data_IF_555275345957
#
_entry.id   IF_555275345957
#
_cell.length_a   1.000
_cell.length_b   1.000
_cell.length_c   1.000
_cell.angle_alpha   90.00
_cell.angle_beta   90.00
_cell.angle_gamma   90.00
#
_symmetry.space_group_name_H-M   'P 1'
#
loop_
_entity.id
_entity.type
_entity.pdbx_description
1 polymer ?
#
# COMPACT_ATOMS: atom_id res chain seq x y z
N UNK A 1 47.28 36.15 22.06
CA UNK A 1 46.33 36.97 23.24
C UNK A 1 45.10 38.17 22.35
N UNK A 2 43.73 37.73 22.48
CA UNK A 2 42.81 38.19 22.17
C UNK A 2 42.00 37.61 22.69
N UNK A 3 41.13 37.81 23.65
CA UNK A 3 39.68 37.70 23.86
C UNK A 3 38.85 38.09 23.74
N UNK A 4 37.88 37.26 22.79
CA UNK A 4 36.25 37.42 22.49
C UNK A 4 35.55 36.99 23.91
N UNK A 5 34.75 37.91 24.35
CA UNK A 5 33.69 38.08 24.97
C UNK A 5 32.55 37.59 24.32
N UNK A 6 31.76 36.36 25.37
CA UNK A 6 30.58 35.62 24.95
C UNK A 6 29.63 36.58 25.44
N UNK A 7 28.75 37.11 25.25
CA UNK A 7 27.62 37.88 25.73
C UNK A 7 26.42 37.38 25.23
N UNK A 8 25.90 36.28 26.65
CA UNK A 8 24.96 35.78 27.12
C UNK A 8 23.88 36.92 26.66
N UNK A 9 22.57 36.68 25.95
CA UNK A 9 21.25 37.58 25.98
C UNK A 9 20.91 36.61 27.06
N UNK A 10 20.37 36.86 28.47
CA UNK A 10 19.48 36.75 29.04
C UNK A 10 18.25 37.58 28.89
N UNK A 11 16.99 36.51 28.86
CA UNK A 11 15.74 37.71 28.96
C UNK A 11 14.57 36.49 28.97
N UNK A 12 13.96 36.98 30.56
CA UNK A 12 13.68 37.17 31.55
C UNK A 12 12.00 36.01 30.82
N UNK A 13 12.00 35.05 31.83
CA UNK A 13 10.74 34.06 31.94
C UNK A 13 9.65 35.29 32.00
N UNK A 14 8.52 35.39 31.74
CA UNK A 14 7.38 36.68 31.85
C UNK A 14 6.08 35.47 32.36
N UNK A 15 5.71 34.92 33.57
CA UNK A 15 4.62 33.81 32.81
C UNK A 15 3.07 34.48 32.49
N UNK A 16 2.26 33.86 31.50
CA UNK A 16 0.88 34.35 30.86
C UNK A 16 0.39 32.88 31.38
N UNK A 17 -0.21 32.52 32.45
CA UNK A 17 -1.13 31.04 32.74
C UNK A 17 -2.44 32.07 32.91
N UNK A 18 -2.75 31.76 31.61
CA UNK A 18 -4.56 31.68 31.48
C UNK A 18 -5.09 30.60 31.14
N UNK A 19 -5.57 30.28 32.51
CA UNK A 19 -6.69 29.23 32.62
C UNK A 19 -7.71 29.04 31.57
N UNK A 20 -7.85 28.53 30.67
CA UNK A 20 -9.01 28.70 29.91
C UNK A 20 -9.61 27.15 30.19
N UNK A 21 -10.60 27.31 31.60
CA UNK A 21 -11.56 26.50 31.55
C UNK A 21 -12.33 25.80 30.76
N UNK A 22 -12.31 24.69 29.88
CA UNK A 22 -12.88 24.21 29.04
C UNK A 22 -13.96 22.98 29.75
N UNK A 23 -15.22 23.05 29.35
CA UNK A 23 -16.14 22.46 30.00
C UNK A 23 -15.61 20.99 29.48
N UNK A 24 -15.80 20.24 30.09
CA UNK A 24 -16.03 18.55 29.89
C UNK A 24 -16.78 18.19 28.98
N UNK A 25 -16.98 18.23 27.56
CA UNK A 25 -18.02 17.73 26.52
C UNK A 25 -18.21 16.20 27.28
N UNK A 26 -19.17 15.61 28.17
CA UNK A 26 -19.26 14.26 27.63
C UNK A 26 -19.37 13.45 26.34
N UNK A 27 -18.64 12.68 26.46
CA UNK A 27 -19.27 11.84 25.23
C UNK A 27 -20.09 10.65 25.23
N UNK A 28 -21.39 11.67 25.05
CA UNK A 28 -22.34 10.68 24.01
C UNK A 28 -21.84 9.65 23.61
N UNK A 29 -22.44 8.44 23.47
CA UNK A 29 -22.11 7.28 22.97
C UNK A 29 -23.33 7.43 21.74
N UNK A 30 -22.70 7.78 20.84
CA UNK A 30 -23.23 7.55 19.51
C UNK A 30 -23.38 6.06 19.61
N UNK A 31 -24.44 5.54 20.13
CA UNK A 31 -25.32 4.02 19.10
C UNK A 31 -25.97 4.75 17.91
N UNK A 32 -25.64 4.77 16.80
CA UNK A 32 -25.52 4.32 15.73
C UNK A 32 -25.63 3.40 15.55
N UNK A 33 -27.16 2.45 15.49
CA UNK A 33 -27.91 1.83 15.11
C UNK A 33 -27.25 1.46 13.60
N UNK A 34 -26.85 0.53 13.28
CA UNK A 34 -26.06 0.54 11.43
C UNK A 34 -27.43 0.44 11.09
N UNK A 35 -27.69 1.23 9.89
CA UNK A 35 -28.28 1.15 8.78
C UNK A 35 -28.36 0.26 8.13
N UNK A 36 -29.52 -1.06 7.84
CA UNK A 36 -28.91 -1.77 7.05
C UNK A 36 -29.34 -1.98 5.38
N UNK A 37 -29.22 -0.60 4.88
CA UNK A 37 -29.09 -0.27 3.17
C UNK A 37 -27.18 -0.15 2.64
N UNK A 38 -26.99 0.14 3.59
CA UNK A 38 -25.58 0.44 3.23
C UNK A 38 -25.15 -1.36 2.99
N UNK A 39 -25.81 -1.65 1.76
CA UNK A 39 -24.83 -3.01 0.84
C UNK A 39 -24.31 -2.60 0.23
N UNK A 40 -23.20 -2.89 0.57
CA UNK A 40 -21.76 -2.71 -0.34
C UNK A 40 -21.98 -3.07 -1.57
N UNK A 41 -22.44 -2.41 -2.84
CA UNK A 41 -22.44 -2.79 -3.93
C UNK A 41 -21.06 -3.34 -4.47
N UNK A 42 -21.39 -4.69 -4.44
CA UNK A 42 -20.16 -4.91 -5.38
C UNK A 42 -20.14 -5.12 -6.71
N UNK A 43 -19.31 -4.58 -7.45
CA UNK A 43 -19.25 -4.52 -8.82
C UNK A 43 -18.55 -5.84 -9.21
N UNK A 44 -19.31 -6.65 -9.83
CA UNK A 44 -18.32 -7.81 -10.45
C UNK A 44 -17.60 -7.02 -11.19
N UNK A 45 -16.09 -7.71 -11.11
CA UNK A 45 -14.80 -7.00 -11.96
C UNK A 45 -14.79 -7.46 -13.87
N UNK A 46 -15.51 -7.91 -14.22
CA UNK A 46 -15.86 -7.66 -15.11
C UNK A 46 -16.15 -6.22 -16.11
N UNK A 47 -17.09 -5.01 -14.94
CA UNK A 47 -16.76 -3.79 -15.59
C UNK A 47 -15.89 -2.87 -15.57
N UNK A 48 -14.94 -3.36 -15.24
CA UNK A 48 -13.73 -2.63 -14.88
C UNK A 48 -12.35 -3.51 -15.47
N UNK A 49 -11.70 -3.74 -17.19
CA UNK A 49 -11.00 -4.21 -17.46
C UNK A 49 -9.59 -3.76 -17.28
N UNK A 50 -9.32 -2.51 -16.46
CA UNK A 50 -8.16 -2.01 -15.93
C UNK A 50 -7.91 -2.32 -14.39
N UNK A 51 -8.59 -3.05 -13.77
CA UNK A 51 -8.60 -3.16 -12.70
C UNK A 51 -8.26 -4.45 -12.32
N UNK A 52 -7.24 -5.14 -12.28
CA UNK A 52 -6.30 -6.10 -12.04
C UNK A 52 -5.97 -6.16 -10.98
N UNK A 53 -5.27 -8.07 -10.61
CA UNK A 53 -4.69 -8.67 -9.11
C UNK A 53 -3.08 -8.54 -9.61
N UNK A 54 -2.50 -8.29 -8.56
CA UNK A 54 -1.41 -8.52 -8.67
C UNK A 54 -0.97 -9.44 -7.44
N UNK A 55 0.31 -10.35 -8.01
CA UNK A 55 0.16 -11.61 -7.19
C UNK A 55 1.98 -11.04 -7.27
N UNK A 56 2.73 -11.03 -5.92
CA UNK A 56 4.02 -10.36 -5.48
C UNK A 56 4.40 -11.66 -4.34
N UNK A 57 5.48 -12.42 -4.82
CA UNK A 57 6.33 -13.39 -4.21
C UNK A 57 7.48 -12.67 -3.48
N UNK A 58 7.60 -12.26 -1.96
CA UNK A 58 8.38 -11.59 -1.32
C UNK A 58 9.89 -12.82 -0.93
N UNK A 59 10.75 -11.91 -1.01
CA UNK A 59 12.21 -12.69 -1.25
C UNK A 59 12.80 -11.92 0.13
N UNK A 60 12.28 -13.58 1.33
CA UNK A 60 12.15 -13.35 2.81
C UNK A 60 14.11 -13.21 3.27
N UNK A 61 14.80 -13.05 2.33
CA UNK A 61 16.15 -13.53 2.51
C UNK A 61 16.92 -12.27 2.37
N UNK A 62 16.20 -11.49 1.28
CA UNK A 62 16.95 -9.46 1.44
C UNK A 62 16.14 -8.95 2.41
N UNK A 63 15.05 -9.47 2.82
CA UNK A 63 14.44 -8.73 4.20
C UNK A 63 15.24 -8.86 5.13
N UNK A 64 15.83 -10.07 5.36
CA UNK A 64 17.04 -10.53 6.41
C UNK A 64 18.18 -10.22 6.30
N UNK A 65 18.49 -9.60 5.17
CA UNK A 65 19.94 -8.98 5.28
C UNK A 65 19.79 -7.64 5.12
N UNK A 66 18.18 -6.97 4.76
CA UNK A 66 18.79 -5.88 4.66
C UNK A 66 18.05 -5.19 6.29
N UNK A 67 17.43 -6.02 7.00
CA UNK A 67 17.57 -5.92 8.68
C UNK A 67 19.05 -5.99 9.92
N UNK A 68 19.66 -6.86 9.45
CA UNK A 68 20.86 -7.01 9.39
C UNK A 68 21.71 -6.23 9.17
N UNK A 69 21.66 -5.57 8.23
CA UNK A 69 22.30 -4.30 7.90
C UNK A 69 22.20 -2.96 8.49
N UNK A 70 20.89 -3.39 9.20
CA UNK A 70 20.16 -2.45 10.23
C UNK A 70 20.69 -2.08 11.65
N UNK A 71 21.45 -3.73 12.13
CA UNK A 71 21.70 -4.07 13.24
C UNK A 71 20.51 -4.71 14.05
N UNK A 72 19.32 -4.95 13.28
CA UNK A 72 18.16 -5.68 13.77
C UNK A 72 18.93 -7.21 13.33
N UNK A 73 18.88 -7.58 14.60
CA UNK A 73 19.17 -9.03 14.65
C UNK A 73 17.70 -9.97 14.55
N UNK A 74 17.25 -10.69 12.94
CA UNK A 74 16.41 -11.05 12.91
C UNK A 74 17.05 -12.99 12.07
N UNK A 75 16.68 -13.74 12.57
CA UNK A 75 16.48 -15.18 12.05
C UNK A 75 15.26 -15.54 11.28
N UNK A 76 15.02 -15.18 9.94
CA UNK A 76 13.90 -16.13 9.39
C UNK A 76 13.90 -16.75 9.10
N UNK A 77 15.19 -18.04 9.19
CA UNK A 77 15.69 -19.47 8.32
C UNK A 77 15.55 -20.28 9.65
N UNK A 78 14.77 -20.09 11.07
CA UNK A 78 14.28 -21.87 11.56
C UNK A 78 13.64 -22.34 10.97
N UNK A 79 13.84 -23.54 11.09
CA UNK A 79 13.55 -25.09 11.14
C UNK A 79 12.47 -25.04 9.77
N UNK A 80 11.30 -23.66 10.48
CA UNK A 80 10.06 -24.31 9.91
C UNK A 80 9.87 -23.77 9.09
N UNK A 81 10.59 -22.50 8.26
CA UNK A 81 10.42 -21.32 6.94
C UNK A 81 11.27 -21.88 5.83
N UNK A 82 11.86 -23.25 6.03
CA UNK A 82 12.78 -23.55 4.76
C UNK A 82 12.13 -23.84 3.13
N UNK A 83 10.71 -23.57 3.76
CA UNK A 83 9.49 -23.90 2.04
C UNK A 83 9.01 -22.62 1.92
N UNK A 84 8.79 -21.67 2.77
CA UNK A 84 7.63 -20.89 3.03
C UNK A 84 8.12 -19.70 1.97
N UNK A 85 7.55 -19.51 1.19
CA UNK A 85 7.73 -17.80 0.30
C UNK A 85 6.14 -17.01 0.49
N UNK A 86 6.61 -16.04 1.42
CA UNK A 86 5.09 -15.38 1.18
C UNK A 86 4.80 -14.86 0.31
N UNK A 87 3.12 -14.47 -0.03
CA UNK A 87 3.07 -14.01 -0.97
C UNK A 87 2.07 -12.85 -0.49
N UNK A 88 2.24 -11.61 -1.04
CA UNK A 88 1.40 -10.42 -1.28
C UNK A 88 0.37 -10.50 -2.48
N UNK A 89 -0.91 -10.60 -2.10
CA UNK A 89 -1.73 -10.53 -3.14
C UNK A 89 -2.83 -8.95 -3.15
N UNK A 90 -2.62 -7.83 -4.09
CA UNK A 90 -3.34 -6.88 -4.00
C UNK A 90 -3.84 -6.30 -5.31
N UNK A 91 -4.28 -4.81 -5.44
CA UNK A 91 -5.07 -4.49 -6.89
C UNK A 91 -4.34 -3.61 -7.25
N UNK A 92 -4.07 -3.98 -8.61
CA UNK A 92 -3.11 -3.01 -9.63
C UNK A 92 -4.16 -1.99 -10.65
N UNK A 93 -3.85 -1.02 -10.93
CA UNK A 93 -4.67 -0.40 -11.95
C UNK A 93 -4.15 -0.21 -13.06
N UNK A 94 -4.23 -0.52 -14.68
CA UNK A 94 -3.46 -0.04 -15.37
C UNK A 94 -4.05 1.31 -15.86
N UNK A 95 -2.86 1.96 -15.52
CA UNK A 95 -3.19 3.81 -16.24
C UNK A 95 -2.55 4.12 -17.55
N UNK A 96 -1.97 3.14 -18.54
CA UNK A 96 -2.04 3.36 -19.81
C UNK A 96 -1.97 2.42 -20.65
N UNK A 97 -1.43 2.76 -21.94
CA UNK A 97 -1.83 1.81 -23.22
C UNK A 97 -0.64 1.27 -23.06
N UNK A 98 0.79 1.57 -22.30
CA UNK A 98 1.59 0.65 -22.79
C UNK A 98 2.06 -0.16 -22.12
N UNK A 99 0.80 -0.38 -20.51
CA UNK A 99 0.70 -1.50 -20.02
C UNK A 99 1.31 -1.06 -18.32
N UNK A 100 1.69 0.30 -18.43
CA UNK A 100 1.96 0.50 -17.18
C UNK A 100 0.69 0.38 -16.38
N UNK A 101 1.17 -0.55 -14.87
CA UNK A 101 -0.05 -0.20 -13.37
C UNK A 101 1.02 0.17 -12.44
N UNK A 102 -0.17 0.89 -12.08
CA UNK A 102 0.04 1.40 -10.11
C UNK A 102 -0.30 0.72 -9.58
N UNK A 103 0.45 0.64 -8.10
CA UNK A 103 0.16 -0.52 -7.22
C UNK A 103 0.64 -0.17 -5.95
N UNK A 104 0.45 -0.85 -4.58
CA UNK A 104 1.16 -0.86 -3.98
C UNK A 104 1.90 -2.18 -3.28
N UNK A 105 2.90 -2.65 -3.53
CA UNK A 105 3.70 -3.35 -2.96
C UNK A 105 4.20 -3.53 -1.45
N UNK A 106 4.58 -4.32 -0.51
CA UNK A 106 4.89 -4.66 0.61
C UNK A 106 6.54 -5.46 0.47
N UNK A 107 7.54 -4.92 1.32
CA UNK A 107 8.58 -5.74 1.48
C UNK A 107 9.10 -5.27 0.87
N UNK A 108 9.00 -4.98 0.11
CA UNK A 108 10.38 -4.61 -1.58
C UNK A 108 11.75 -3.86 -0.99
N UNK A 109 12.91 -4.35 -1.55
CA UNK A 109 14.16 -3.82 -1.12
C UNK A 109 14.65 -3.61 -2.98
N UNK A 110 14.26 -2.24 -3.32
CA UNK A 110 14.82 -2.00 -4.42
C UNK A 110 16.57 -1.80 -4.44
N UNK A 111 17.33 -1.46 -3.44
CA UNK A 111 18.68 -1.20 -3.82
C UNK A 111 19.20 -2.44 -3.86
N UNK A 112 18.46 -3.77 -3.55
CA UNK A 112 19.12 -5.44 -4.01
C UNK A 112 19.05 -5.79 -4.82
N UNK A 113 18.27 -4.77 -5.76
CA UNK A 113 17.80 -4.99 -7.65
C UNK A 113 16.64 -5.96 -7.47
N UNK A 114 16.63 -6.72 -8.79
CA UNK A 114 15.39 -8.04 -9.20
C UNK A 114 15.37 -8.85 -7.92
N UNK A 115 16.50 -9.01 -6.98
CA UNK A 115 16.10 -10.03 -5.62
C UNK A 115 15.56 -9.44 -4.77
N UNK A 116 15.90 -8.38 -4.73
CA UNK A 116 15.01 -7.80 -3.36
C UNK A 116 13.36 -6.94 -4.08
N UNK A 117 13.63 -6.99 -5.11
CA UNK A 117 11.88 -7.22 -5.68
C UNK A 117 11.12 -8.05 -5.59
N UNK A 118 11.99 -9.25 -5.92
CA UNK A 118 10.76 -10.61 -6.00
C UNK A 118 10.30 -10.56 -7.28
N UNK A 119 9.35 -11.64 -6.95
CA UNK A 119 8.72 -11.94 -8.64
C UNK A 119 7.60 -11.21 -8.26
N UNK A 120 6.64 -10.77 -9.57
CA UNK A 120 5.40 -9.97 -9.78
C UNK A 120 5.08 -10.62 -10.91
N UNK A 121 3.84 -11.66 -10.46
CA UNK A 121 2.47 -11.79 -11.88
C UNK A 121 1.14 -10.52 -11.15
N UNK A 122 0.99 -10.54 -12.69
CA UNK A 122 -0.51 -9.71 -12.80
C UNK A 122 -1.45 -10.80 -12.92
N UNK A 123 -2.84 -10.68 -12.65
CA UNK A 123 -3.34 -12.18 -13.31
C UNK A 123 -4.74 -11.06 -13.61
N UNK A 124 -5.17 -10.85 -14.82
CA UNK A 124 -6.39 -10.29 -15.50
C UNK A 124 -7.85 -10.73 -15.27
N UNK A 125 -8.94 -10.12 -15.00
CA UNK A 125 -10.36 -10.45 -14.96
C UNK A 125 -10.70 -11.76 -15.66
N UNK A 126 -10.07 -11.51 -16.84
CA UNK A 126 -9.96 -13.18 -17.52
C UNK A 126 -9.32 -14.06 -17.29
N UNK A 127 -9.07 -14.27 -15.82
CA UNK A 127 -7.74 -15.29 -15.20
C UNK A 127 -6.66 -15.11 -15.92
N UNK A 128 -6.38 -14.65 -17.22
CA UNK A 128 -5.16 -14.78 -17.76
C UNK A 128 -4.18 -14.04 -16.41
N UNK A 129 -2.72 -14.75 -16.57
CA UNK A 129 -1.54 -14.67 -15.45
C UNK A 129 -0.38 -14.00 -16.68
N UNK A 130 -0.02 -12.77 -16.13
CA UNK A 130 1.42 -12.49 -16.93
C UNK A 130 2.52 -12.01 -15.64
N UNK A 131 3.52 -12.09 -16.59
CA UNK A 131 4.94 -11.39 -15.56
C UNK A 131 4.84 -9.89 -15.85
N UNK A 132 5.28 -9.19 -14.36
CA UNK A 132 5.49 -8.06 -14.36
C UNK A 132 6.49 -7.51 -14.17
N UNK A 133 7.12 -6.66 -14.83
CA UNK A 133 8.25 -5.55 -14.76
C UNK A 133 8.18 -4.86 -13.54
N UNK A 134 8.90 -4.56 -12.33
CA UNK A 134 8.70 -3.34 -11.28
C UNK A 134 9.71 -2.23 -11.63
N UNK A 135 9.44 -1.09 -11.74
CA UNK A 135 9.69 0.49 -12.93
C UNK A 135 10.64 1.11 -11.49
N UNK A 136 9.65 1.39 -10.99
CA UNK A 136 9.93 1.91 -9.08
C UNK A 136 9.46 1.81 -8.36
N UNK A 137 9.60 2.60 -7.54
CA UNK A 137 8.89 2.75 -5.95
C UNK A 137 9.30 4.56 -5.45
N UNK A 138 7.67 4.88 -5.68
CA UNK A 138 7.82 6.30 -4.65
C UNK A 138 7.48 5.76 -3.64
N UNK A 139 8.72 6.17 -2.54
CA UNK A 139 8.82 5.71 -0.93
C UNK A 139 7.76 6.64 -0.02
N UNK A 140 7.65 7.78 -0.37
CA UNK A 140 6.39 8.59 0.36
C UNK A 140 5.31 8.24 0.24
N UNK A 141 5.13 7.97 -0.99
CA UNK A 141 3.69 7.72 -1.01
C UNK A 141 3.24 5.98 -1.11
N UNK A 142 4.29 5.34 -1.01
CA UNK A 142 4.31 3.87 -1.26
C UNK A 142 3.36 3.26 -2.37
N UNK A 143 3.67 3.86 -3.28
CA UNK A 143 3.14 3.72 -5.22
C UNK A 143 4.03 3.07 -5.78
N UNK A 144 3.92 1.92 -6.01
CA UNK A 144 5.00 1.02 -7.50
C UNK A 144 4.59 1.30 -8.71
N UNK A 145 5.27 1.56 -9.44
CA UNK A 145 5.32 1.53 -10.70
C UNK A 145 6.02 0.06 -11.45
N UNK A 146 4.09 -0.73 -12.22
CA UNK A 146 5.24 -2.25 -12.93
C UNK A 146 4.53 -2.26 -13.98
N UNK A 147 5.55 -2.14 -15.12
CA UNK A 147 4.87 -2.62 -16.64
C UNK A 147 4.54 -4.27 -16.63
N UNK A 148 4.18 -4.27 -17.59
CA UNK A 148 3.66 -5.47 -18.51
C UNK A 148 3.35 -5.30 -20.33
N UNK A 149 4.14 -6.03 -20.46
CA UNK A 149 4.71 -5.66 -21.85
C UNK A 149 3.49 -5.75 -22.57
N UNK A 150 2.52 -5.63 -23.94
CA UNK A 150 1.56 -6.12 -24.64
C UNK A 150 0.66 -6.14 -24.17
N UNK A 151 0.23 -5.48 -23.07
CA UNK A 151 -0.77 -5.18 -22.04
C UNK A 151 -1.99 -4.89 -22.94
N UNK A 152 -2.55 -5.42 -23.46
CA UNK A 152 -3.83 -5.00 -24.33
C UNK A 152 -5.53 -4.87 -23.57
N UNK A 153 -4.90 -3.91 -22.78
CA UNK A 153 -6.07 -3.52 -21.60
C UNK A 153 -5.94 -2.55 -21.65
N UNK A 154 -7.71 -1.50 -21.75
CA UNK A 154 -7.80 -0.05 -21.51
C UNK A 154 -7.59 0.53 -20.41
N UNK A 155 -6.95 1.59 -20.17
CA UNK A 155 -6.75 1.88 -19.21
C UNK A 155 -7.74 2.94 -18.54
N UNK A 156 -7.52 2.71 -17.02
CA UNK A 156 -8.26 3.84 -16.11
C UNK A 156 -8.82 4.97 -16.43
N UNK A 157 -9.93 5.55 -16.43
CA UNK A 157 -9.98 6.73 -16.99
C UNK A 157 -10.00 7.49 -15.56
N UNK A 158 -8.79 8.08 -15.23
CA UNK A 158 -7.92 8.63 -14.16
C UNK A 158 -8.43 10.30 -14.42
N UNK A 159 -8.76 10.84 -13.31
CA UNK A 159 -9.55 12.20 -13.75
C UNK A 159 -7.93 13.25 -12.98
N UNK A 160 -8.42 14.03 -14.25
CA UNK A 160 -6.60 14.95 -13.83
C UNK A 160 -6.88 16.03 -12.86
N UNK A 161 -8.32 16.15 -12.23
CA UNK A 161 -8.22 16.86 -10.95
C UNK A 161 -9.35 16.37 -10.23
N UNK A 162 -9.72 16.28 -9.39
CA UNK A 162 -10.74 16.05 -8.44
C UNK A 162 -11.02 16.92 -7.26
N UNK A 163 -12.11 17.73 -7.20
CA UNK A 163 -12.36 18.33 -5.86
C UNK A 163 -13.38 17.66 -5.49
N UNK A 164 -12.92 16.74 -4.26
CA UNK A 164 -13.96 16.32 -3.13
C UNK A 164 -14.35 16.93 -2.41
N UNK A 165 -15.74 17.03 -2.38
CA UNK A 165 -16.72 17.62 -0.88
C UNK A 165 -16.98 16.68 -0.21
N UNK A 166 -17.49 17.24 1.31
CA UNK A 166 -17.68 16.27 1.82
C UNK A 166 -18.64 15.28 1.96
N UNK A 167 -19.60 15.88 0.74
CA UNK A 167 -20.32 15.09 0.78
C UNK A 167 -20.02 13.85 -0.08
N UNK A 168 -19.42 13.81 -1.43
CA UNK A 168 -19.16 13.24 -2.65
C UNK A 168 -19.46 11.51 -2.04
N UNK A 169 -20.03 10.84 -2.91
CA UNK A 169 -20.07 9.27 -2.84
C UNK A 169 -18.60 9.08 -3.47
N UNK A 170 -18.78 7.43 -3.24
CA UNK A 170 -17.04 7.23 -3.38
C UNK A 170 -17.68 5.81 -3.24
N UNK A 171 -17.19 4.87 -4.44
CA UNK A 171 -16.98 3.71 -5.05
C UNK A 171 -15.89 2.92 -4.10
N UNK A 172 -15.41 2.14 -3.68
CA UNK A 172 -14.04 1.60 -3.52
C UNK A 172 -14.45 0.42 -4.14
N UNK A 173 -12.94 0.12 -5.08
CA UNK A 173 -13.13 -1.01 -5.94
C UNK A 173 -12.27 -1.90 -5.49
N UNK A 174 -12.36 -3.25 -5.33
CA UNK A 174 -11.57 -4.41 -5.15
C UNK A 174 -11.59 -5.63 -5.88
N UNK A 175 -10.71 -5.70 -6.49
CA UNK A 175 -11.03 -7.50 -7.09
C UNK A 175 -11.10 -8.58 -5.31
N UNK A 176 -12.54 -9.28 -6.12
CA UNK A 176 -12.74 -10.20 -5.01
C UNK A 176 -11.62 -11.84 -5.44
N UNK A 177 -11.58 -12.08 -4.22
CA UNK A 177 -10.67 -13.70 -4.10
C UNK A 177 -11.88 -14.57 -3.77
N UNK A 178 -12.36 -15.86 -4.88
CA UNK A 178 -13.22 -16.44 -4.80
C UNK A 178 -12.21 -17.97 -4.81
N UNK A 179 -12.46 -18.09 -3.46
CA UNK A 179 -11.88 -19.64 -3.02
C UNK A 179 -12.95 -20.87 -3.30
N UNK A 180 -13.25 -20.84 -4.55
CA UNK A 180 -13.43 -22.29 -4.95
C UNK A 180 -12.52 -23.18 -4.27
N UNK A 181 -12.91 -24.44 -3.44
CA UNK A 181 -11.98 -25.35 -2.86
C UNK A 181 -12.19 -26.35 -4.08
N UNK A 182 -10.71 -26.64 -4.82
CA UNK A 182 -11.33 -27.94 -5.72
C UNK A 182 -11.46 -29.15 -5.37
N UNK A 183 -13.08 -29.46 -5.41
CA UNK A 183 -13.62 -30.99 -4.99
C UNK A 183 -13.04 -31.58 -6.26
N UNK A 184 -12.07 -31.88 -6.24
CA UNK A 184 -11.73 -33.27 -7.30
C UNK A 184 -11.03 -33.97 -6.45
N UNK A 185 -11.17 -34.88 -5.57
CA UNK A 185 -10.75 -36.14 -4.92
C UNK A 185 -12.11 -36.92 -4.73
N UNK A 186 -11.71 -37.92 -5.76
CA UNK A 186 -12.97 -38.80 -5.81
C UNK A 186 -12.48 -40.08 -6.70
#
# INVERSE_FOLDING_TARGET
MFKLSKKLFSISLSAILTACLIPSVFAQPVSKKPNPSNKLQFHTISDQPWLITVIHQINLSEIEKSLQQRGIKMNISGDKLINFTPINVTTGIVIDKEGYILTRLVNLNPEAGEKGIGSITVMLPSGEERQARFIGLDGPSGFCLLLVENLKIKPARLANQVSLDFNASVTILNVEFNDKPNSKQG
#
